data_IF_721485088083
#
_entry.id   IF_721485088083
#
_cell.length_a   1.000
_cell.length_b   1.000
_cell.length_c   1.000
_cell.angle_alpha   90.00
_cell.angle_beta   90.00
_cell.angle_gamma   90.00
#
_symmetry.space_group_name_H-M   'P 1'
#
loop_
_entity.id
_entity.type
_entity.pdbx_description
1 polymer ?
#
# COMPACT_ATOMS: atom_id res chain seq x y z
N UNK A 1 4.72 -8.24 20.51
CA UNK A 1 5.65 -8.54 19.07
C UNK A 1 5.11 -7.40 17.71
N UNK A 2 5.78 -6.75 17.23
CA UNK A 2 5.48 -5.66 16.70
C UNK A 2 5.41 -5.90 14.97
N UNK A 3 3.93 -5.85 14.63
CA UNK A 3 4.12 -6.39 12.97
C UNK A 3 4.89 -5.05 11.68
N UNK A 4 5.32 -6.30 10.76
CA UNK A 4 5.93 -6.10 10.11
C UNK A 4 5.62 -4.44 9.73
N UNK A 5 6.31 -3.85 8.74
CA UNK A 5 5.97 -2.49 8.42
C UNK A 5 5.23 -2.38 7.23
N UNK A 6 5.69 -3.39 6.52
CA UNK A 6 4.40 -3.64 5.22
C UNK A 6 3.10 -3.86 5.95
N UNK A 7 2.93 -4.72 6.92
CA UNK A 7 1.83 -5.48 7.26
C UNK A 7 0.93 -3.81 7.74
N UNK A 8 1.60 -3.28 8.65
CA UNK A 8 0.78 -1.64 9.23
C UNK A 8 0.28 -0.73 8.24
N UNK A 9 1.27 -0.95 6.69
CA UNK A 9 0.78 0.15 5.77
C UNK A 9 -0.31 -0.64 4.94
N UNK A 10 -0.19 -2.11 5.09
CA UNK A 10 -1.63 -3.02 4.27
C UNK A 10 -3.08 -2.26 4.65
N UNK A 11 -2.34 -2.82 6.63
CA UNK A 11 -3.61 -2.38 7.50
C UNK A 11 -4.35 -1.27 7.18
N UNK A 12 -3.49 -0.25 6.84
CA UNK A 12 -3.80 1.45 7.99
C UNK A 12 -4.79 1.75 6.00
N UNK A 13 -4.46 1.19 4.62
CA UNK A 13 -4.64 1.49 3.41
C UNK A 13 -5.68 0.57 3.54
N UNK A 14 -6.12 -0.30 3.83
CA UNK A 14 -7.52 -1.03 3.69
C UNK A 14 -8.82 -0.44 4.75
N UNK A 15 -8.35 -0.11 6.04
CA UNK A 15 -9.23 0.74 6.88
C UNK A 15 -9.73 1.81 6.46
N UNK A 16 -8.50 2.25 5.57
CA UNK A 16 -9.25 3.75 4.59
C UNK A 16 -9.95 3.74 3.43
N UNK A 17 -9.69 2.61 2.89
CA UNK A 17 -9.92 2.69 1.28
C UNK A 17 -8.90 2.95 0.48
N UNK A 18 -8.55 4.61 0.47
CA UNK A 18 -7.51 4.75 -0.02
C UNK A 18 -7.08 5.71 0.67
N UNK A 19 -6.18 6.02 0.40
CA UNK A 19 -5.25 7.29 1.33
C UNK A 19 -3.94 7.86 0.09
N UNK A 20 -3.02 8.84 0.77
CA UNK A 20 -2.09 9.35 -0.43
C UNK A 20 -0.75 8.34 1.08
N UNK A 21 0.49 8.61 -0.13
CA UNK A 21 1.27 8.33 0.27
C UNK A 21 1.99 9.51 1.43
N UNK A 22 1.54 10.51 1.81
CA UNK A 22 2.03 11.01 2.71
C UNK A 22 0.84 11.27 4.11
N UNK A 23 0.22 10.50 3.97
CA UNK A 23 -0.99 10.27 5.13
C UNK A 23 -0.29 9.26 5.64
N UNK A 24 0.02 7.97 4.83
CA UNK A 24 0.24 7.04 5.19
C UNK A 24 1.50 6.95 5.99
N UNK A 25 2.56 7.87 5.41
CA UNK A 25 4.01 8.13 6.18
C UNK A 25 3.80 8.77 7.27
N UNK A 26 2.74 9.93 7.80
CA UNK A 26 2.32 10.28 8.94
C UNK A 26 1.87 9.40 9.48
N UNK A 27 1.23 8.32 9.45
CA UNK A 27 0.31 7.75 10.36
C UNK A 27 1.49 6.40 10.94
N UNK A 28 2.69 5.82 10.07
CA UNK A 28 3.85 5.12 10.49
C UNK A 28 4.63 6.12 11.11
N UNK A 29 5.03 6.91 11.43
CA UNK A 29 5.48 8.14 11.53
C UNK A 29 4.98 8.46 13.10
N UNK A 30 3.74 8.57 13.71
CA UNK A 30 3.29 8.84 14.78
C UNK A 30 3.64 7.25 16.05
N UNK A 31 3.97 5.96 15.02
CA UNK A 31 4.61 5.06 16.12
C UNK A 31 5.87 4.76 16.37
N UNK A 32 6.68 4.91 14.83
CA UNK A 32 7.87 4.75 14.61
C UNK A 32 8.65 5.39 13.54
N UNK A 33 9.67 5.53 13.81
CA UNK A 33 10.18 6.29 12.43
C UNK A 33 10.29 5.38 10.77
N UNK A 34 9.96 6.12 10.06
CA UNK A 34 9.99 5.70 8.94
C UNK A 34 10.16 6.42 7.90
N UNK A 35 11.57 6.06 6.94
CA UNK A 35 11.58 6.64 5.60
C UNK A 35 10.76 6.99 4.72
N UNK A 36 10.75 7.70 3.66
CA UNK A 36 10.04 7.86 2.41
C UNK A 36 10.64 6.48 1.44
N UNK A 37 11.52 6.39 2.21
CA UNK A 37 11.67 4.92 0.89
C UNK A 37 11.65 3.78 2.23
N UNK A 38 11.37 3.78 3.07
CA UNK A 38 10.91 2.89 3.47
C UNK A 38 9.63 2.53 3.14
N UNK A 39 8.95 3.57 3.13
CA UNK A 39 6.95 3.38 2.28
C UNK A 39 7.51 3.13 1.51
N UNK A 40 8.23 3.86 0.62
CA UNK A 40 8.09 3.30 -1.43
C UNK A 40 8.28 1.70 -1.36
N UNK A 41 9.29 1.12 -0.54
CA UNK A 41 9.60 -0.89 -0.71
C UNK A 41 8.34 -1.16 -0.38
N UNK A 42 7.41 -0.58 1.10
CA UNK A 42 6.47 -1.33 1.38
C UNK A 42 5.33 -1.34 0.10
N UNK A 43 5.12 -0.38 -0.29
CA UNK A 43 4.10 0.29 -1.41
C UNK A 43 4.31 -0.78 -2.41
N UNK A 44 5.78 -0.89 -2.75
CA UNK A 44 5.81 -1.43 -4.04
C UNK A 44 6.04 -2.93 -3.67
N UNK A 45 6.10 -3.72 -2.58
CA UNK A 45 5.73 -4.93 -2.38
C UNK A 45 4.70 -5.28 -2.19
N UNK A 46 3.10 -4.11 -2.07
CA UNK A 46 2.21 -4.78 -1.57
C UNK A 46 1.41 -4.36 -2.83
N UNK A 47 1.74 -3.66 -3.53
CA UNK A 47 1.55 -3.28 -5.04
C UNK A 47 1.56 -4.65 -6.43
N UNK A 48 2.73 -5.15 -6.12
CA UNK A 48 3.33 -6.39 -6.68
C UNK A 48 2.48 -7.40 -6.10
N UNK A 49 2.03 -7.52 -4.95
CA UNK A 49 1.03 -8.87 -4.32
C UNK A 49 -0.35 -8.69 -4.63
N UNK A 50 -0.82 -7.50 -5.47
CA UNK A 50 -1.97 -7.09 -5.91
C UNK A 50 -3.03 -6.86 -4.49
N UNK A 51 -2.26 -6.73 -3.19
CA UNK A 51 -3.05 -6.08 -2.25
C UNK A 51 -3.50 -4.15 -2.65
N UNK A 52 -3.01 -3.66 -3.25
CA UNK A 52 -3.14 -2.10 -3.36
C UNK A 52 -2.96 -1.59 -4.88
N UNK A 53 -3.57 -0.55 -5.40
CA UNK A 53 -3.38 0.11 -6.55
C UNK A 53 -2.18 1.32 -6.46
N UNK A 54 -1.55 1.57 -6.74
CA UNK A 54 -0.54 2.78 -6.33
C UNK A 54 -0.56 3.93 -7.97
N UNK A 55 -1.03 4.99 -7.30
CA UNK A 55 -1.21 6.08 -8.91
C UNK A 55 -0.91 7.32 -8.59
N UNK A 56 0.13 7.88 -9.64
CA UNK A 56 0.44 9.59 -9.30
C UNK A 56 -0.65 10.22 -9.55
N UNK A 57 -1.03 11.23 -8.55
CA UNK A 57 -2.14 11.93 -8.61
C UNK A 57 -1.58 13.51 -8.81
N UNK A 58 -0.90 13.57 -8.52
CA UNK A 58 0.16 15.24 -9.03
C UNK A 58 2.11 14.64 -8.92
N UNK A 59 2.27 15.56 -8.91
CA UNK A 59 3.96 15.48 -9.30
C UNK A 59 4.48 14.62 -7.88
N UNK A 60 4.57 14.89 -6.80
CA UNK A 60 5.19 14.07 -6.08
C UNK A 60 3.83 13.58 -4.89
N UNK A 61 3.30 13.24 -5.49
CA UNK A 61 1.89 12.36 -4.43
C UNK A 61 1.26 11.44 -5.07
N UNK A 62 0.98 10.11 -4.39
CA UNK A 62 0.86 9.24 -5.37
C UNK A 62 -0.42 9.00 -4.22
N UNK A 63 -1.64 8.32 -5.12
CA UNK A 63 -2.92 7.89 -4.38
C UNK A 63 -2.63 6.18 -3.83
N UNK A 64 -3.01 5.77 -3.00
CA UNK A 64 -2.79 4.68 -2.55
C UNK A 64 -4.25 4.00 -2.43
N UNK A 65 -4.73 3.21 -2.85
CA UNK A 65 -6.11 2.24 -2.64
C UNK A 65 -5.90 0.90 -2.64
N UNK A 66 -7.13 0.55 -1.26
CA UNK A 66 -7.07 -0.56 -1.23
C UNK A 66 -7.63 -1.33 -2.43
N UNK A 67 -7.13 -2.90 -3.29
CA UNK A 67 -7.79 -3.44 -3.98
C UNK A 67 -8.74 -4.89 -3.14
N UNK A 68 -10.08 -4.63 -2.81
CA UNK A 68 -10.83 -5.10 -2.01
C UNK A 68 -11.00 -6.42 -2.78
N UNK A 69 -10.77 -6.72 -4.58
CA UNK A 69 -11.34 -8.04 -4.63
C UNK A 69 -9.94 -7.91 -5.70
N UNK A 70 -8.84 -8.62 -5.16
CA UNK A 70 -8.01 -9.20 -5.93
C UNK A 70 -8.56 -9.64 -7.38
N UNK A 71 -7.61 -9.38 -8.28
CA UNK A 71 -7.76 -9.72 -9.68
C UNK A 71 -7.68 -11.65 -9.23
N UNK A 72 -9.08 -11.98 -9.74
CA UNK A 72 -8.93 -13.71 -9.91
C UNK A 72 -7.33 -14.00 -10.67
N UNK A 73 -7.15 -15.10 -9.92
CA UNK A 73 -6.06 -15.76 -10.21
C UNK A 73 -6.43 -16.01 -11.80
N UNK A 74 -5.57 -15.96 -12.91
CA UNK A 74 -5.65 -16.02 -14.14
C UNK A 74 -6.26 -17.57 -14.49
N UNK A 75 -7.05 -17.20 -15.45
CA UNK A 75 -7.55 -19.11 -15.57
C UNK A 75 -6.62 -19.69 -16.35
N UNK A 76 -5.43 -19.70 -16.34
CA UNK A 76 -4.85 -20.15 -17.83
C UNK A 76 -5.62 -21.83 -18.03
N UNK A 77 -5.48 -21.72 -18.78
CA UNK A 77 -6.24 -23.16 -19.31
C UNK A 77 -7.72 -23.22 -19.70
N UNK A 78 -8.32 -22.65 -18.78
CA UNK A 78 -9.55 -21.87 -19.60
C UNK A 78 -9.28 -21.76 -20.88
N UNK A 79 -8.64 -21.27 -20.97
CA UNK A 79 -8.67 -20.33 -22.39
C UNK A 79 -8.42 -20.51 -22.52
#
# INVERSE_FOLDING_TARGET
MKPPLRYRVFEFVKDKKASTDDEILEFINKSEPCSIHELNKCLMDLEILGAISVRWVAKEKRRVEFVETPPAPVQYGEG
#
